data_IF_164344738790
#
_entry.id   IF_164344738790
#
_cell.length_a   1.000
_cell.length_b   1.000
_cell.length_c   1.000
_cell.angle_alpha   90.00
_cell.angle_beta   90.00
_cell.angle_gamma   90.00
#
_symmetry.space_group_name_H-M   'P 1'
#
loop_
_entity.id
_entity.type
_entity.pdbx_description
1 polymer ?
#
# COMPACT_ATOMS: atom_id res chain seq x y z
N UNK A 1 9.65 -11.05 -31.41
CA UNK A 1 9.68 -12.37 -30.07
C UNK A 1 9.57 -11.89 -28.89
N UNK A 2 10.51 -10.82 -28.56
CA UNK A 2 10.81 -10.72 -27.57
C UNK A 2 9.46 -9.48 -26.44
N UNK A 3 8.90 -8.43 -27.31
CA UNK A 3 8.13 -7.60 -26.57
C UNK A 3 6.99 -8.38 -26.49
N UNK A 4 6.55 -9.62 -27.54
CA UNK A 4 5.19 -10.61 -27.32
C UNK A 4 5.32 -11.15 -26.68
N UNK A 5 6.37 -11.97 -25.74
CA UNK A 5 6.60 -12.81 -24.70
C UNK A 5 6.63 -11.63 -23.22
N UNK A 6 7.11 -10.69 -23.56
CA UNK A 6 6.64 -9.83 -22.38
C UNK A 6 5.77 -9.17 -22.03
N UNK A 7 5.04 -9.11 -23.03
CA UNK A 7 3.04 -8.67 -22.89
C UNK A 7 2.27 -9.92 -22.69
N UNK A 8 2.56 -11.17 -23.02
CA UNK A 8 1.93 -12.38 -22.54
C UNK A 8 1.80 -12.60 -21.01
N UNK A 9 3.38 -12.30 -20.68
CA UNK A 9 4.16 -12.37 -19.24
C UNK A 9 3.38 -11.09 -18.42
N UNK A 10 3.29 -10.10 -18.85
CA UNK A 10 2.84 -8.87 -18.02
C UNK A 10 0.90 -9.44 -18.12
N UNK A 11 0.34 -9.63 -18.92
CA UNK A 11 -1.15 -10.06 -19.10
C UNK A 11 -1.30 -11.57 -18.03
N UNK A 12 -0.44 -12.28 -18.04
CA UNK A 12 -0.48 -13.44 -17.14
C UNK A 12 -0.86 -12.86 -15.41
N UNK A 13 0.99 -11.94 -15.54
CA UNK A 13 1.36 -11.49 -14.31
C UNK A 13 0.03 -10.50 -13.37
N UNK A 14 -1.03 -10.13 -14.36
CA UNK A 14 -2.18 -9.21 -14.03
C UNK A 14 -3.12 -10.25 -13.89
N UNK A 15 -3.46 -11.49 -14.00
CA UNK A 15 -4.07 -12.39 -13.87
C UNK A 15 -4.03 -12.79 -12.21
N UNK A 16 -2.82 -12.81 -12.04
CA UNK A 16 -2.21 -13.72 -10.43
C UNK A 16 -2.23 -12.26 -9.98
N UNK A 17 -2.14 -11.49 -9.96
CA UNK A 17 -1.91 -10.18 -8.72
C UNK A 17 -2.92 -9.55 -8.29
N UNK A 18 -3.30 -10.31 -7.30
CA UNK A 18 -4.23 -9.99 -6.02
C UNK A 18 -4.17 -8.51 -5.59
N UNK A 19 -4.41 -7.80 -6.02
CA UNK A 19 -4.52 -6.38 -5.05
C UNK A 19 -5.56 -5.79 -3.95
N UNK A 20 -6.50 -6.94 -4.12
CA UNK A 20 -8.07 -6.50 -3.46
C UNK A 20 -7.92 -7.11 -2.26
N UNK A 21 -8.81 -6.28 -1.22
CA UNK A 21 -9.00 -6.68 0.25
C UNK A 21 -9.14 -8.31 0.27
N UNK A 22 -9.03 -9.78 1.07
CA UNK A 22 -9.62 -10.75 1.17
C UNK A 22 -10.97 -10.49 1.52
N UNK A 23 -11.66 -11.29 0.27
CA UNK A 23 -13.56 -11.29 1.00
C UNK A 23 -13.27 -11.73 2.47
N UNK A 24 -14.12 -10.90 3.00
CA UNK A 24 -14.79 -10.87 4.77
C UNK A 24 -13.48 -10.63 5.51
N UNK A 25 -12.88 -9.06 4.83
CA UNK A 25 -12.05 -8.50 5.41
C UNK A 25 -13.11 -8.21 7.14
N UNK A 26 -13.12 -7.53 6.93
CA UNK A 26 -14.40 -6.49 7.84
C UNK A 26 -15.39 -7.48 8.68
N UNK A 27 -15.50 -8.26 8.19
CA UNK A 27 -16.69 -9.12 8.96
C UNK A 27 -16.93 -9.24 10.21
N UNK A 28 -15.81 -9.28 10.99
CA UNK A 28 -15.56 -9.08 12.34
C UNK A 28 -16.00 -7.75 12.97
N UNK A 29 -16.17 -6.92 12.03
CA UNK A 29 -16.04 -5.96 12.33
C UNK A 29 -17.98 -4.86 12.07
N UNK A 30 -18.51 -5.97 11.41
CA UNK A 30 -19.98 -5.66 10.68
C UNK A 30 -20.70 -5.38 11.85
N UNK A 31 -21.48 -4.58 12.20
CA UNK A 31 -22.55 -4.21 12.91
C UNK A 31 -22.41 -3.53 14.18
N UNK A 32 -21.11 -3.63 14.37
CA UNK A 32 -20.00 -3.32 15.65
C UNK A 32 -20.51 -1.71 15.65
N UNK A 33 -20.14 -1.35 17.31
CA UNK A 33 -20.63 0.14 17.53
C UNK A 33 -19.69 0.63 18.52
N UNK A 34 -19.11 1.84 18.89
CA UNK A 34 -18.18 2.23 20.21
C UNK A 34 -17.26 1.70 20.64
N UNK A 35 -16.75 0.99 21.83
CA UNK A 35 -15.67 0.07 21.86
C UNK A 35 -15.43 -0.92 21.03
N UNK A 36 -16.27 -2.07 20.84
CA UNK A 36 -16.23 -2.91 20.60
C UNK A 36 -15.96 -3.10 18.79
N UNK A 37 -16.69 -1.64 18.16
CA UNK A 37 -16.04 -1.53 16.77
C UNK A 37 -14.36 -1.59 16.51
N UNK A 38 -13.95 -0.30 17.95
CA UNK A 38 -12.55 0.13 17.88
C UNK A 38 -11.98 -1.05 18.15
N UNK A 39 -11.63 -2.06 19.07
CA UNK A 39 -11.06 -3.05 18.99
C UNK A 39 -11.35 -4.24 18.37
N UNK A 40 -12.48 -4.22 17.45
CA UNK A 40 -12.56 -4.98 16.20
C UNK A 40 -11.89 -4.74 15.26
N UNK A 41 -11.78 -3.61 14.66
CA UNK A 41 -10.67 -2.58 13.86
C UNK A 41 -9.43 -2.91 13.99
N UNK A 42 -8.83 -2.65 15.42
CA UNK A 42 -7.59 -2.37 16.00
C UNK A 42 -6.82 -3.75 15.53
N UNK A 43 -8.16 -5.04 15.78
CA UNK A 43 -7.40 -6.49 15.61
C UNK A 43 -7.34 -6.58 14.29
N UNK A 44 -8.20 -6.25 13.35
CA UNK A 44 -7.87 -6.78 12.14
C UNK A 44 -6.63 -5.88 11.20
N UNK A 45 -6.27 -4.95 11.58
CA UNK A 45 -5.44 -3.56 11.20
C UNK A 45 -4.02 -3.55 12.05
N UNK A 46 -4.35 -4.49 12.91
CA UNK A 46 -2.50 -5.18 14.04
C UNK A 46 -1.64 -5.46 13.09
N UNK A 47 -0.04 -5.69 13.78
CA UNK A 47 0.75 -6.63 12.96
C UNK A 47 0.78 -5.79 11.24
N UNK A 48 0.88 -4.62 11.24
CA UNK A 48 1.71 -4.20 10.31
C UNK A 48 2.82 -3.98 10.31
N UNK A 49 3.78 -3.83 9.30
CA UNK A 49 5.15 -3.06 9.51
C UNK A 49 5.42 -2.14 9.93
N UNK A 50 6.23 -2.01 11.01
CA UNK A 50 6.47 -0.40 11.75
C UNK A 50 7.81 -0.16 11.15
N UNK A 51 7.68 0.77 10.82
CA UNK A 51 9.13 1.80 9.80
C UNK A 51 9.47 3.10 10.60
N UNK A 52 10.62 3.47 11.06
CA UNK A 52 10.78 4.53 12.36
C UNK A 52 11.16 5.38 11.36
N UNK A 53 10.68 6.43 12.09
CA UNK A 53 11.05 8.01 11.56
C UNK A 53 12.20 8.10 10.51
N UNK A 54 13.16 8.16 11.30
CA UNK A 54 14.25 8.52 11.11
C UNK A 54 15.26 7.07 11.12
N UNK A 55 15.72 6.70 10.33
CA UNK A 55 16.98 5.50 10.55
C UNK A 55 18.31 5.42 9.61
N UNK A 56 19.10 4.37 9.95
CA UNK A 56 20.02 4.17 8.75
C UNK A 56 19.71 3.03 7.58
N UNK A 57 18.36 2.07 7.99
CA UNK A 57 17.73 1.02 7.27
C UNK A 57 16.95 1.81 6.34
N UNK A 58 15.75 1.41 5.92
CA UNK A 58 14.78 1.84 5.54
C UNK A 58 13.56 2.81 6.46
N UNK A 59 13.41 3.79 6.66
CA UNK A 59 12.54 4.71 7.40
C UNK A 59 11.34 5.31 6.48
N UNK A 60 10.38 6.29 6.96
CA UNK A 60 9.26 6.90 6.76
C UNK A 60 9.83 7.74 5.41
N UNK A 61 11.44 8.56 5.37
CA UNK A 61 11.75 9.55 4.27
C UNK A 61 12.19 8.50 3.28
N UNK A 62 12.24 7.25 3.38
CA UNK A 62 12.64 6.48 1.84
C UNK A 62 11.58 5.94 1.47
N UNK A 63 10.37 6.08 2.17
CA UNK A 63 9.14 5.50 1.79
C UNK A 63 8.14 6.38 1.21
N UNK A 64 8.80 8.01 1.42
CA UNK A 64 7.98 8.90 1.24
C UNK A 64 8.44 9.45 -0.44
N UNK A 65 9.78 9.50 -0.69
CA UNK A 65 10.31 9.36 -1.40
C UNK A 65 10.04 8.68 -3.05
N UNK A 66 9.98 7.60 -2.56
CA UNK A 66 8.98 6.77 -3.45
C UNK A 66 7.68 6.54 -3.67
N UNK A 67 6.69 6.87 -2.66
CA UNK A 67 5.85 6.66 -2.90
C UNK A 67 5.04 8.52 -3.85
N UNK A 68 5.63 9.58 -3.36
CA UNK A 68 5.23 10.80 -4.12
C UNK A 68 5.71 10.75 -5.20
N UNK A 69 6.98 9.70 -6.04
CA UNK A 69 7.89 9.98 -7.24
C UNK A 69 6.85 9.92 -8.49
N UNK A 70 6.69 10.63 -9.23
CA UNK A 70 6.31 10.73 -10.61
C UNK A 70 6.40 9.46 -11.42
N UNK A 71 4.99 8.30 -11.46
CA UNK A 71 5.65 7.47 -12.09
C UNK A 71 6.28 7.43 -13.55
N UNK A 72 5.53 8.73 -14.20
CA UNK A 72 5.58 8.95 -15.69
C UNK A 72 8.00 9.75 -15.32
N UNK A 73 7.60 10.21 -14.60
CA UNK A 73 9.21 11.14 -14.95
C UNK A 73 9.57 10.90 -12.88
N UNK A 74 10.43 9.86 -12.84
CA UNK A 74 11.00 10.42 -11.63
C UNK A 74 12.29 11.16 -11.25
N UNK A 75 12.34 11.99 -11.98
CA UNK A 75 12.36 13.65 -11.55
C UNK A 75 12.01 14.35 -11.17
N UNK A 76 10.71 13.99 -10.94
CA UNK A 76 9.12 14.92 -10.63
C UNK A 76 8.52 14.39 -8.95
N UNK A 77 7.99 15.30 -8.52
CA UNK A 77 7.53 14.94 -6.98
C UNK A 77 6.18 15.45 -7.44
N UNK A 78 4.92 14.93 -7.19
CA UNK A 78 3.58 14.47 -7.53
C UNK A 78 3.07 15.40 -6.02
N UNK A 79 3.54 14.97 -5.21
CA UNK A 79 2.67 15.11 -4.01
C UNK A 79 3.61 16.07 -2.84
N UNK A 80 3.45 17.37 -2.60
CA UNK A 80 4.05 18.50 -2.19
C UNK A 80 3.34 18.87 -1.38
N UNK A 81 3.25 19.34 0.22
CA UNK A 81 2.57 19.64 1.38
C UNK A 81 3.59 21.42 1.49
N UNK A 82 2.35 21.99 0.65
CA UNK A 82 3.81 23.32 1.28
C UNK A 82 3.08 24.02 2.90
N UNK A 83 2.22 23.68 3.48
CA UNK A 83 1.90 23.73 4.95
C UNK A 83 1.90 25.54 4.99
N UNK A 84 1.28 26.37 3.86
CA UNK A 84 1.02 27.49 4.75
C UNK A 84 -0.39 27.39 4.22
#
# INVERSE_FOLDING_TARGET
MKKFTLTMFVVFAFIIANAQIPDGYYDAAAGLSGEELKSALNDIISGHTIYPYTSSETDIWDILKESDRDPDNASNVILLYTGW
#
